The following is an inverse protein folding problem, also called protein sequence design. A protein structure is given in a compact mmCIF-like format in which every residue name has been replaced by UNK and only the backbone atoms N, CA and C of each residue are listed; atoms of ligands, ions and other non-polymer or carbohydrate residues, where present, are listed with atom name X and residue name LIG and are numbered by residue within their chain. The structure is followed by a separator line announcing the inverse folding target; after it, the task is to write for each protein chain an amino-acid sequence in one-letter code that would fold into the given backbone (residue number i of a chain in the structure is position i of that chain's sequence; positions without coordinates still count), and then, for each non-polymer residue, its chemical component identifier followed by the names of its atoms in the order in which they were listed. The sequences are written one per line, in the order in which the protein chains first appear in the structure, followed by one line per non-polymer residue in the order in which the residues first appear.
data_IF_130829157223
#
_entry.id   IF_130829157223
#
_cell.length_a   1.000
_cell.length_b   1.000
_cell.length_c   1.000
_cell.angle_alpha   90.00
_cell.angle_beta   90.00
_cell.angle_gamma   90.00
#
_symmetry.space_group_name_H-M   'P 1'
#
loop_
_entity.id
_entity.type
_entity.pdbx_description
1 polymer ?
#
# COMPACT_ATOMS: atom_id res chain seq x y z
N UNK A 1 15.75 -19.21 21.93
CA UNK A 1 14.47 -18.96 23.43
C UNK A 1 15.09 -18.04 24.21
N UNK A 2 16.04 -17.88 24.65
CA UNK A 2 16.78 -16.84 25.75
C UNK A 2 17.17 -15.80 25.44
N UNK A 3 17.13 -15.70 24.00
CA UNK A 3 17.67 -14.25 23.94
C UNK A 3 16.44 -13.33 23.64
N UNK A 4 15.23 -13.98 23.40
CA UNK A 4 13.93 -13.36 23.33
C UNK A 4 13.72 -12.82 24.72
N UNK A 5 13.77 -14.06 25.66
CA UNK A 5 13.61 -13.47 27.17
C UNK A 5 14.43 -12.08 27.69
N UNK A 6 15.14 -12.39 27.55
CA UNK A 6 16.19 -11.15 28.02
C UNK A 6 15.92 -10.03 27.38
N UNK A 7 15.25 -9.54 25.97
CA UNK A 7 14.83 -8.86 25.60
C UNK A 7 13.49 -8.70 25.87
N UNK A 8 12.27 -9.06 26.35
CA UNK A 8 11.33 -9.09 27.13
C UNK A 8 11.60 -8.32 28.40
N UNK A 9 13.04 -8.86 29.09
CA UNK A 9 13.38 -8.28 30.42
C UNK A 9 13.74 -6.96 30.36
N UNK A 10 14.26 -6.69 29.48
CA UNK A 10 15.01 -5.14 29.35
C UNK A 10 13.78 -4.45 28.62
N UNK A 11 12.55 -4.92 28.19
CA UNK A 11 11.51 -3.84 27.93
C UNK A 11 10.70 -3.59 29.08
N UNK A 12 10.68 -4.29 29.76
CA UNK A 12 10.11 -4.79 31.06
C UNK A 12 10.92 -3.61 32.12
N UNK A 13 12.06 -3.71 31.82
CA UNK A 13 13.09 -2.75 32.56
C UNK A 13 13.29 -1.27 32.25
N UNK A 14 12.77 -0.69 31.08
CA UNK A 14 12.54 0.55 30.76
C UNK A 14 11.61 1.27 31.35
N UNK A 15 10.29 -0.20 30.99
CA UNK A 15 9.42 0.77 31.55
C UNK A 15 8.81 1.02 33.20
N UNK A 16 9.59 -0.01 33.99
CA UNK A 16 9.52 0.16 34.88
C UNK A 16 10.53 1.39 35.63
N UNK A 17 11.58 1.28 35.23
CA UNK A 17 12.65 2.71 35.35
C UNK A 17 11.67 4.00 35.23
N UNK A 18 10.86 4.09 33.93
CA UNK A 18 9.84 5.09 33.61
C UNK A 18 8.97 5.48 34.78
N UNK A 19 8.49 3.92 35.19
CA UNK A 19 7.39 4.06 36.52
C UNK A 19 8.33 5.21 37.58
N UNK A 20 8.94 4.19 37.77
CA UNK A 20 10.07 5.11 39.12
C UNK A 20 10.45 5.99 39.09
N UNK A 21 11.10 6.65 37.86
CA UNK A 21 11.80 7.80 37.55
C UNK A 21 11.15 9.17 37.57
N UNK A 22 9.27 8.65 37.63
CA UNK A 22 8.03 9.56 37.05
C UNK A 22 7.95 10.34 38.51
N UNK A 23 8.49 10.31 39.23
CA UNK A 23 8.29 11.45 40.59
C UNK A 23 8.35 12.92 40.71
N UNK A 24 9.44 13.43 39.45
CA UNK A 24 9.36 14.82 39.25
C UNK A 24 9.58 15.80 38.51
N UNK A 25 8.91 14.62 37.23
CA UNK A 25 9.55 15.22 35.22
C UNK A 25 8.43 16.05 34.85
N UNK A 26 8.98 17.17 33.95
CA UNK A 26 7.66 17.93 32.49
C UNK A 26 7.01 16.37 32.10
N UNK A 27 5.62 16.87 31.87
CA UNK A 27 5.02 16.12 30.57
C UNK A 27 6.18 15.92 29.38
N UNK A 28 6.60 16.92 28.84
CA UNK A 28 7.59 16.66 27.34
C UNK A 28 8.90 16.09 27.25
N UNK A 29 9.22 15.71 29.11
CA UNK A 29 10.16 15.01 29.05
C UNK A 29 10.11 13.72 29.36
N UNK A 30 8.80 13.19 29.95
CA UNK A 30 8.18 12.38 29.59
C UNK A 30 8.05 11.50 27.72
N UNK A 31 7.79 12.20 26.98
CA UNK A 31 6.82 12.15 25.73
C UNK A 31 8.34 11.84 24.85
N UNK A 32 9.69 12.64 25.58
CA UNK A 32 10.77 12.55 24.76
C UNK A 32 11.65 11.47 25.08
N UNK A 33 11.34 10.63 26.85
CA UNK A 33 11.64 9.70 26.78
C UNK A 33 11.07 8.11 26.42
N UNK A 34 10.05 8.50 26.30
CA UNK A 34 9.25 7.15 25.96
C UNK A 34 9.11 7.03 24.27
N UNK A 35 9.59 8.42 23.22
CA UNK A 35 9.90 8.07 22.01
C UNK A 35 11.84 7.26 22.22
N UNK A 36 12.44 7.84 22.23
CA UNK A 36 14.08 7.01 22.74
C UNK A 36 14.05 5.84 23.00
N UNK A 37 12.87 5.56 24.21
CA UNK A 37 12.62 4.06 24.57
C UNK A 37 11.98 3.16 22.96
N UNK A 38 11.14 4.01 22.74
CA UNK A 38 10.50 3.70 21.52
C UNK A 38 11.15 3.08 20.07
N UNK A 39 11.82 4.25 20.00
CA UNK A 39 12.99 3.75 18.97
C UNK A 39 13.94 2.69 19.34
N UNK A 40 14.31 2.85 20.18
CA UNK A 40 15.48 1.31 20.79
C UNK A 40 14.78 0.45 20.48
N UNK A 41 13.51 0.17 21.17
CA UNK A 41 12.67 -1.28 20.50
C UNK A 41 12.31 -1.22 19.35
N UNK A 42 12.04 -0.37 18.60
CA UNK A 42 11.77 -1.01 17.20
C UNK A 42 13.37 -1.13 16.74
N UNK A 43 14.64 -0.78 17.01
CA UNK A 43 15.49 -1.18 16.12
C UNK A 43 15.82 -2.52 16.74
N UNK A 44 15.91 -3.02 18.19
CA UNK A 44 16.24 -4.34 18.74
C UNK A 44 15.08 -5.29 17.56
N UNK A 45 13.71 -4.68 17.78
CA UNK A 45 12.64 -5.91 16.62
C UNK A 45 13.29 -6.12 15.30
N UNK A 46 13.89 -5.20 14.90
CA UNK A 46 14.34 -5.58 13.24
C UNK A 46 15.42 -6.91 13.72
N UNK A 47 16.09 -6.76 14.40
CA UNK A 47 17.25 -7.67 14.69
C UNK A 47 16.66 -8.78 15.34
N UNK A 48 15.66 -9.24 15.73
CA UNK A 48 14.72 -9.94 16.06
C UNK A 48 14.38 -11.42 14.80
N UNK A 49 14.60 -12.74 15.12
CA UNK A 49 14.29 -13.85 14.03
C UNK A 49 13.24 -13.27 13.46
N UNK A 50 12.58 -13.57 12.07
CA UNK A 50 11.49 -13.07 11.12
C UNK A 50 9.92 -14.05 11.92
N UNK A 51 10.24 -14.72 12.63
CA UNK A 51 9.10 -15.94 12.68
C UNK A 51 8.58 -15.46 13.58
N UNK A 52 6.94 -15.34 12.64
CA UNK A 52 5.22 -15.02 13.91
C UNK A 52 5.68 -15.66 15.74
N UNK A 53 5.85 -17.01 15.46
CA UNK A 53 6.13 -17.64 16.78
C UNK A 53 7.20 -16.98 17.67
N UNK A 54 8.58 -16.54 16.84
CA UNK A 54 9.42 -15.97 17.74
C UNK A 54 9.03 -14.55 18.29
N UNK A 55 8.37 -13.54 17.48
CA UNK A 55 8.28 -12.50 17.79
C UNK A 55 6.86 -12.48 18.56
N UNK A 56 5.67 -13.00 18.46
CA UNK A 56 4.67 -12.93 18.99
C UNK A 56 4.82 -12.67 20.79
N UNK A 57 5.22 -13.32 21.29
CA UNK A 57 5.51 -13.29 22.72
C UNK A 57 5.97 -11.71 23.41
N UNK A 58 6.91 -11.27 21.89
CA UNK A 58 7.82 -9.86 22.51
C UNK A 58 6.65 -8.77 21.95
N UNK A 59 5.99 -8.90 21.17
CA UNK A 59 4.72 -8.09 20.62
C UNK A 59 3.66 -7.85 21.89
N UNK A 60 3.02 -9.43 21.95
CA UNK A 60 1.89 -9.36 23.35
C UNK A 60 2.64 -8.37 24.52
N UNK A 61 3.70 -8.95 25.18
CA UNK A 61 4.45 -7.98 26.11
C UNK A 61 4.28 -6.37 25.43
N UNK A 62 4.98 -5.80 24.40
CA UNK A 62 4.64 -4.57 24.43
C UNK A 62 3.65 -4.02 24.47
N UNK A 63 2.31 -5.11 23.70
CA UNK A 63 0.60 -4.77 24.10
C UNK A 63 0.31 -3.86 25.37
N UNK A 64 0.87 -5.18 26.33
CA UNK A 64 0.54 -4.66 27.55
C UNK A 64 1.56 -3.72 28.37
N UNK A 65 2.85 -3.56 28.04
CA UNK A 65 3.52 -2.44 28.36
C UNK A 65 2.58 -0.73 28.11
N UNK A 66 2.11 -0.55 26.66
CA UNK A 66 1.78 0.35 26.07
C UNK A 66 0.39 0.44 26.54
N UNK A 67 -0.52 -0.50 26.93
CA UNK A 67 -1.68 -0.13 27.73
C UNK A 67 -1.23 0.17 29.17
N UNK A 68 -0.31 -0.34 29.98
CA UNK A 68 0.16 0.45 31.00
C UNK A 68 0.46 1.76 31.05
N UNK A 69 1.36 2.25 30.21
CA UNK A 69 1.21 3.74 29.40
C UNK A 69 0.51 4.29 28.99
N UNK A 70 -1.03 4.12 28.90
CA UNK A 70 -1.94 4.71 27.89
C UNK A 70 -1.79 4.56 26.65
N UNK A 71 -0.68 4.53 25.70
CA UNK A 71 -0.44 4.50 24.50
C UNK A 71 -1.67 3.53 23.22
N UNK A 72 -2.55 4.34 23.52
CA UNK A 72 -3.81 3.44 22.58
C UNK A 72 -3.33 3.27 21.22
N UNK A 73 -2.54 4.17 20.38
CA UNK A 73 -2.17 4.24 18.92
C UNK A 73 -1.52 3.18 19.18
N UNK A 74 -0.43 3.19 19.55
CA UNK A 74 1.24 2.01 19.66
C UNK A 74 0.51 0.24 20.33
N UNK A 75 -0.54 0.07 20.79
CA UNK A 75 -1.01 -1.10 21.17
C UNK A 75 -2.21 -1.29 19.83
N UNK A 76 -2.54 -0.36 18.92
CA UNK A 76 -3.20 -0.80 17.44
C UNK A 76 -2.16 -1.00 16.62
N UNK A 77 -1.31 -0.38 16.33
CA UNK A 77 -0.09 -0.64 15.44
C UNK A 77 0.80 -1.99 16.13
N UNK A 78 0.86 -2.36 16.98
CA UNK A 78 1.33 -3.45 17.17
C UNK A 78 0.32 -4.77 17.35
N UNK A 79 -0.84 -4.59 16.95
CA UNK A 79 -1.93 -5.40 16.67
C UNK A 79 -2.18 -5.31 15.07
N UNK A 80 -2.31 -4.60 14.53
CA UNK A 80 -1.49 -4.53 12.82
C UNK A 80 -0.39 -5.50 12.85
N UNK A 81 0.70 -4.88 13.57
CA UNK A 81 1.75 -5.93 12.54
C UNK A 81 1.45 -7.11 13.26
N UNK A 82 1.02 -7.73 14.11
CA UNK A 82 0.92 -9.09 14.27
C UNK A 82 -0.27 -9.52 13.22
N UNK A 83 -1.32 -8.87 12.81
CA UNK A 83 -2.27 -9.24 11.62
C UNK A 83 -1.53 -9.52 10.57
N UNK A 84 -0.69 -8.46 10.49
CA UNK A 84 -0.23 -8.54 8.83
C UNK A 84 0.67 -10.00 8.96
N UNK A 85 1.19 -10.39 10.18
CA UNK A 85 2.59 -11.46 10.19
C UNK A 85 1.57 -12.75 10.23
N UNK A 86 0.33 -13.00 10.76
CA UNK A 86 -0.44 -13.77 10.71
C UNK A 86 -1.35 -14.15 9.09
N UNK A 87 -1.48 -13.41 8.59
CA UNK A 87 -2.05 -13.33 7.43
C UNK A 87 -0.61 -13.62 6.57
N UNK A 88 0.44 -12.77 6.75
CA UNK A 88 1.52 -13.69 5.68
C UNK A 88 1.85 -15.42 6.11
N UNK A 89 1.35 -15.82 7.64
CA UNK A 89 1.89 -16.88 7.87
C UNK A 89 0.46 -17.75 7.52
N UNK A 90 -0.27 -17.41 6.82
CA UNK A 90 -1.78 -17.77 6.50
C UNK A 90 -2.79 -18.14 7.69
N UNK A 91 -2.57 -17.84 8.52
CA UNK A 91 -3.26 -18.05 9.37
C UNK A 91 -4.54 -16.96 9.83
N UNK A 92 -5.34 -17.08 8.97
CA UNK A 92 -6.84 -16.36 8.65
C UNK A 92 -7.34 -15.74 9.89
N UNK A 93 -7.74 -17.29 10.65
CA UNK A 93 -8.95 -16.33 11.74
C UNK A 93 -7.78 -15.47 13.05
N UNK A 94 -6.69 -16.41 13.13
CA UNK A 94 -5.67 -15.23 14.30
C UNK A 94 -5.66 -13.48 13.42
N UNK A 95 -5.02 -13.67 12.14
CA UNK A 95 -5.45 -12.63 11.59
C UNK A 95 -6.61 -11.77 11.22
N UNK A 96 -8.11 -12.29 11.56
CA UNK A 96 -9.03 -11.59 11.68
C UNK A 96 -9.34 -10.90 13.26
N UNK A 97 -9.08 -12.19 13.96
CA UNK A 97 -9.21 -11.61 15.34
C UNK A 97 -8.15 -10.19 15.76
N UNK A 98 -7.09 -10.45 15.08
CA UNK A 98 -5.85 -9.11 15.63
C UNK A 98 -6.53 -8.17 14.91
N UNK A 99 -7.12 -7.67 13.72
CA UNK A 99 -7.68 -6.55 13.11
C UNK A 99 -8.86 -6.28 14.03
N UNK A 100 -9.48 -7.30 14.48
CA UNK A 100 -10.75 -6.63 15.38
C UNK A 100 -10.49 -6.00 16.55
N UNK A 101 -9.18 -6.56 17.13
CA UNK A 101 -8.44 -5.97 18.40
C UNK A 101 -8.11 -4.32 17.70
N UNK A 102 -7.05 -4.32 17.05
CA UNK A 102 -7.00 -3.09 16.28
C UNK A 102 -8.28 -2.16 15.71
N UNK A 103 -8.81 -2.56 15.34
CA UNK A 103 -10.28 -1.95 15.08
C UNK A 103 -10.87 -0.88 16.66
N UNK A 104 -10.74 -1.82 17.49
CA UNK A 104 -11.15 -1.49 18.93
C UNK A 104 -10.39 0.11 19.48
N UNK A 105 -8.87 -0.18 18.84
CA UNK A 105 -8.41 1.21 19.64
C UNK A 105 -8.55 2.05 18.23
N UNK A 106 -9.06 2.38 17.24
CA UNK A 106 -9.11 3.16 15.85
C UNK A 106 -8.20 3.25 15.09
N UNK A 107 -7.07 1.91 15.02
CA UNK A 107 -6.47 2.03 13.51
C UNK A 107 -7.06 2.25 12.62
N UNK A 108 -6.92 3.42 11.62
CA UNK A 108 -7.34 3.44 10.21
C UNK A 108 -6.62 2.65 9.34
N UNK A 109 -5.35 1.91 9.32
CA UNK A 109 -4.74 0.97 8.63
C UNK A 109 -5.34 -0.13 9.05
N UNK A 110 -6.04 -0.93 10.00
CA UNK A 110 -6.83 -1.94 10.45
C UNK A 110 -7.51 -2.62 9.04
N UNK A 111 -8.65 -1.36 8.79
CA UNK A 111 -9.46 -1.60 7.46
C UNK A 111 -8.96 -1.89 6.03
N UNK A 112 -8.20 -1.42 5.85
CA UNK A 112 -7.31 -1.85 4.82
C UNK A 112 -6.72 -3.50 4.67
N UNK A 113 -6.10 -3.50 6.13
CA UNK A 113 -5.65 -4.88 6.38
C UNK A 113 -6.60 -5.82 6.14
N UNK A 114 -7.90 -5.30 6.90
CA UNK A 114 -9.08 -6.38 6.51
C UNK A 114 -9.85 -6.48 5.21
N UNK A 115 -9.32 -5.66 4.51
CA UNK A 115 -9.39 -6.04 2.84
C UNK A 115 -8.51 -7.02 2.40
N UNK A 116 -6.98 -6.55 2.69
CA UNK A 116 -6.31 -7.58 2.34
C UNK A 116 -6.55 -9.12 2.92
N UNK A 117 -6.82 -9.08 3.68
CA UNK A 117 -6.57 -10.60 4.87
C UNK A 117 -8.17 -11.34 3.85
N UNK A 118 -9.40 -10.44 3.14
CA UNK A 118 -10.53 -11.00 2.47
C UNK A 118 -9.98 -11.66 0.95
N UNK A 119 -9.11 -10.62 0.89
CA UNK A 119 -8.16 -10.59 -0.63
C UNK A 119 -7.56 -12.32 -0.52
N UNK A 120 -6.48 -12.87 0.15
CA UNK A 120 -5.91 -13.74 0.55
C UNK A 120 -6.94 -15.25 0.27
N UNK A 121 -8.42 -14.93 0.35
CA UNK A 121 -9.23 -15.84 0.29
C UNK A 121 -10.28 -15.73 -1.33
N UNK A 122 -9.81 -16.65 -2.37
CA UNK A 122 -10.45 -17.06 -3.27
C UNK A 122 -11.90 -16.76 -3.63
N UNK A 123 -12.49 -16.50 -2.74
CA UNK A 123 -13.78 -17.06 -2.23
C UNK A 123 -14.49 -15.65 -1.34
N UNK A 124 -13.63 -14.79 -1.05
CA UNK A 124 -13.79 -13.46 -0.61
C UNK A 124 -13.82 -12.11 -1.43
N UNK A 125 -13.02 -12.73 -2.44
CA UNK A 125 -12.24 -11.17 -3.21
C UNK A 125 -13.08 -10.30 -3.88
N UNK A 126 -14.10 -10.32 -4.38
CA UNK A 126 -15.72 -9.56 -4.26
C UNK A 126 -16.15 -8.78 -3.26
N UNK A 127 -16.09 -9.26 -2.16
CA UNK A 127 -16.49 -8.70 -0.54
C UNK A 127 -14.90 -7.99 -0.40
N UNK A 128 -13.85 -8.16 -0.60
CA UNK A 128 -12.61 -7.12 -0.40
C UNK A 128 -12.67 -6.11 -0.86
N UNK A 129 -12.78 -6.00 -2.12
CA UNK A 129 -13.16 -4.50 -2.91
C UNK A 129 -14.35 -3.90 -2.92
N UNK A 130 -15.43 -4.24 -1.91
CA UNK A 130 -16.51 -3.76 -1.24
C UNK A 130 -16.30 -3.12 0.00
N UNK A 131 -15.27 -3.89 0.79
CA UNK A 131 -14.64 -3.25 1.97
C UNK A 131 -14.27 -2.12 1.77
N UNK A 132 -13.16 -2.16 0.51
CA UNK A 132 -12.16 -0.58 -0.17
C UNK A 132 -12.93 0.19 -0.37
N UNK A 133 -14.22 -0.34 -1.00
CA UNK A 133 -14.99 0.95 -1.75
C UNK A 133 -15.82 1.76 -0.59
N UNK A 134 -16.24 1.04 0.21
CA UNK A 134 -16.83 1.67 1.12
C UNK A 134 -15.98 2.54 2.41
N UNK A 135 -15.06 2.06 2.17
CA UNK A 135 -13.66 2.99 3.27
C UNK A 135 -13.89 3.95 2.49
N UNK A 136 -13.22 3.82 0.89
CA UNK A 136 -13.14 5.25 0.09
C UNK A 136 -14.60 6.64 -0.10
N UNK A 137 -15.89 6.09 0.43
CA UNK A 137 -17.07 6.56 0.44
C UNK A 137 -16.50 7.60 1.43
N UNK A 138 -16.31 6.60 2.80
CA UNK A 138 -16.61 7.26 4.24
C UNK A 138 -15.28 8.71 4.01
N UNK A 139 -14.42 8.10 3.64
CA UNK A 139 -12.92 9.04 3.71
C UNK A 139 -13.27 10.06 2.91
N UNK A 140 -13.93 9.97 1.90
CA UNK A 140 -14.01 11.27 1.02
C UNK A 140 -14.63 12.30 1.63
N UNK A 141 -15.79 11.83 2.36
CA UNK A 141 -16.58 12.79 3.04
C UNK A 141 -15.88 13.74 4.48
N UNK A 142 -15.11 13.15 4.92
CA UNK A 142 -14.36 13.64 6.48
C UNK A 142 -12.54 13.66 5.82
N UNK A 143 -12.16 14.53 5.10
CA UNK A 143 -10.81 14.97 5.29
C UNK A 143 -10.06 15.14 6.38
N UNK A 144 -10.47 14.50 7.07
CA UNK A 144 -9.73 14.64 9.28
C UNK A 144 -8.60 13.16 9.19
N UNK A 145 -8.40 12.10 8.61
CA UNK A 145 -7.91 10.99 8.32
C UNK A 145 -7.03 10.21 7.56
N UNK A 146 -5.62 10.87 8.21
CA UNK A 146 -4.82 9.94 7.39
C UNK A 146 -4.66 9.81 5.99
N UNK A 147 -4.76 10.66 5.09
CA UNK A 147 -4.62 10.62 3.45
C UNK A 147 -3.86 9.89 2.73
N UNK A 148 -2.38 9.50 3.33
CA UNK A 148 -1.89 8.09 2.91
C UNK A 148 -2.40 6.89 2.83
N UNK A 149 -3.47 6.56 3.77
CA UNK A 149 -4.19 5.35 3.93
C UNK A 149 -5.03 5.29 3.03
N UNK A 150 -5.92 6.57 2.54
CA UNK A 150 -6.60 6.42 1.73
C UNK A 150 -6.33 6.16 0.44
N UNK A 151 -4.90 6.89 0.36
CA UNK A 151 -4.46 6.81 -1.12
C UNK A 151 -3.85 5.20 -1.55
N UNK A 152 -3.73 4.33 -0.49
CA UNK A 152 -3.04 2.96 -0.59
C UNK A 152 -4.38 2.40 -0.81
N UNK A 153 -5.55 2.66 -0.20
CA UNK A 153 -6.68 1.84 -0.51
C UNK A 153 -7.42 1.91 -1.61
N UNK A 154 -7.16 3.48 -1.98
CA UNK A 154 -7.75 3.61 -3.89
C UNK A 154 -6.52 3.05 -4.51
N UNK A 155 -5.65 2.75 -4.20
CA UNK A 155 -4.83 2.15 -5.39
C UNK A 155 -5.10 0.86 -5.59
N UNK A 156 -5.15 0.02 -4.00
CA UNK A 156 -5.34 -0.87 -4.04
C UNK A 156 -6.88 -1.48 -4.40
N UNK A 157 -7.87 -0.97 -4.20
CA UNK A 157 -9.52 -0.85 -4.76
C UNK A 157 -9.25 -1.27 -6.54
N UNK A 158 -8.72 0.04 -7.11
CA UNK A 158 -8.87 -0.09 -8.52
C UNK A 158 -7.92 -0.91 -9.18
N UNK A 159 -6.58 -1.50 -8.34
CA UNK A 159 -5.98 -2.55 -9.09
C UNK A 159 -6.85 -3.81 -8.64
N UNK A 160 -7.17 -4.37 -8.19
CA UNK A 160 -8.00 -5.67 -7.49
C UNK A 160 -9.59 -5.30 -8.41
N UNK A 161 -10.66 -4.26 -8.57
CA UNK A 161 -11.46 -3.76 -9.59
C UNK A 161 -11.40 -4.54 -11.10
N UNK A 162 -9.81 -4.01 -11.28
CA UNK A 162 -8.98 -4.40 -12.86
C UNK A 162 -8.83 -6.17 -12.35
N UNK A 163 -8.26 -6.56 -11.68
CA UNK A 163 -7.84 -7.67 -11.61
C UNK A 163 -9.01 -8.66 -11.54
N UNK A 164 -10.21 -8.24 -11.04
CA UNK A 164 -11.47 -8.93 -11.17
C UNK A 164 -12.55 -8.76 -12.58
N UNK A 165 -12.01 -8.04 -13.48
CA UNK A 165 -12.64 -7.60 -14.56
C UNK A 165 -14.32 -7.11 -14.21
N UNK A 166 -14.19 -6.64 -13.00
CA UNK A 166 -16.01 -5.69 -12.78
C UNK A 166 -16.39 -5.18 -13.49
N UNK A 167 -15.38 -4.13 -14.37
CA UNK A 167 -15.80 -3.05 -15.03
C UNK A 167 -15.07 -2.69 -16.23
N UNK A 168 -14.89 -2.22 -16.77
CA UNK A 168 -14.71 -1.62 -18.40
C UNK A 168 -13.48 -0.62 -18.22
N UNK A 169 -12.29 -0.74 -18.58
CA UNK A 169 -11.16 -0.26 -18.36
C UNK A 169 -11.29 1.26 -18.69
N UNK A 170 -11.79 1.75 -19.58
CA UNK A 170 -12.71 3.14 -19.90
C UNK A 170 -13.20 3.75 -18.59
N UNK A 171 -14.05 3.27 -17.89
CA UNK A 171 -14.41 3.59 -16.76
C UNK A 171 -13.54 3.45 -15.25
N UNK A 172 -12.69 2.19 -15.10
CA UNK A 172 -11.49 2.91 -14.85
C UNK A 172 -10.48 3.77 -14.76
N UNK A 173 -10.33 3.60 -15.37
CA UNK A 173 -9.24 5.11 -16.00
C UNK A 173 -9.76 6.03 -15.46
N UNK A 174 -11.23 6.51 -15.87
CA UNK A 174 -11.94 7.90 -15.58
C UNK A 174 -12.14 7.84 -14.29
N UNK A 175 -12.87 6.84 -13.62
CA UNK A 175 -13.00 7.26 -12.11
C UNK A 175 -11.81 7.02 -11.17
N UNK A 176 -11.02 6.16 -11.06
CA UNK A 176 -9.11 6.37 -10.69
C UNK A 176 -8.96 7.64 -10.70
N UNK A 177 -8.43 8.15 -11.89
CA UNK A 177 -7.97 9.58 -12.08
C UNK A 177 -9.07 10.41 -11.42
N UNK A 178 -10.45 10.73 -11.38
CA UNK A 178 -11.35 11.17 -10.27
C UNK A 178 -10.95 10.99 -8.83
N UNK A 179 -10.78 9.98 -8.37
CA UNK A 179 -10.18 9.49 -7.38
C UNK A 179 -8.83 10.09 -6.95
N UNK A 180 -7.75 10.51 -7.97
CA UNK A 180 -6.50 10.91 -8.04
C UNK A 180 -6.48 12.47 -7.63
N UNK A 181 -7.24 13.07 -8.29
CA UNK A 181 -7.58 14.68 -8.45
C UNK A 181 -7.67 15.05 -6.83
N UNK A 182 -9.13 14.03 -6.54
CA UNK A 182 -9.70 14.47 -4.72
C UNK A 182 -8.20 13.86 -3.94
N UNK A 183 -7.29 14.11 -4.34
CA UNK A 183 -5.99 13.22 -3.22
C UNK A 183 -4.87 15.03 -3.00
N UNK A 184 -4.38 15.05 -2.29
CA UNK A 184 -3.41 16.21 -2.42
C UNK A 184 -1.90 16.28 -2.95
N UNK A 185 -1.41 16.85 -3.52
CA UNK A 185 -0.36 16.79 -4.55
C UNK A 185 1.19 15.66 -4.23
N UNK A 186 1.17 15.82 -2.64
CA UNK A 186 1.83 14.98 -2.31
C UNK A 186 1.82 13.86 -2.33
N UNK A 187 0.83 13.22 -2.24
CA UNK A 187 0.08 11.55 -2.51
C UNK A 187 -0.30 11.65 -3.77
N UNK A 188 -0.42 12.37 -4.55
CA UNK A 188 -1.03 12.63 -6.31
C UNK A 188 0.17 12.05 -7.24
N UNK A 189 1.56 12.61 -6.67
CA UNK A 189 2.57 12.48 -7.55
C UNK A 189 3.49 10.64 -6.97
N UNK A 190 2.63 9.85 -6.30
CA UNK A 190 3.33 8.65 -6.20
C UNK A 190 3.60 7.83 -7.46
N UNK A 191 4.70 7.03 -7.33
CA UNK A 191 5.10 6.31 -7.90
C UNK A 191 4.36 5.31 -8.52
N UNK A 192 3.78 4.68 -7.41
CA UNK A 192 2.39 3.79 -7.39
C UNK A 192 1.57 4.17 -8.75
N UNK A 193 1.02 5.72 -8.54
CA UNK A 193 -0.17 5.79 -8.94
C UNK A 193 0.07 6.17 -10.37
N UNK A 194 1.05 6.63 -11.13
CA UNK A 194 1.64 6.55 -11.97
C UNK A 194 1.37 5.94 -13.13
N UNK A 195 2.27 4.64 -12.12
CA UNK A 195 2.70 3.38 -12.96
C UNK A 195 1.16 2.67 -13.02
N UNK A 196 0.11 2.33 -12.32
CA UNK A 196 -1.26 2.31 -12.51
C UNK A 196 -2.04 2.59 -13.65
N UNK A 197 -1.76 3.89 -13.47
CA UNK A 197 -2.43 4.77 -15.22
C UNK A 197 -2.01 4.34 -16.20
N UNK A 198 -0.19 4.44 -16.23
CA UNK A 198 -0.11 3.99 -17.25
C UNK A 198 -0.16 2.79 -17.84
N UNK A 199 -0.31 1.71 -16.70
CA UNK A 199 -0.60 0.50 -16.74
C UNK A 199 -1.91 -0.14 -17.17
N UNK A 200 -3.31 1.29 -16.87
CA UNK A 200 -4.71 1.17 -17.23
C UNK A 200 -4.47 1.71 -18.60
N UNK A 201 -3.70 2.56 -18.90
CA UNK A 201 -3.92 2.76 -20.60
C UNK A 201 -3.08 1.66 -21.40
N UNK A 202 -2.00 1.45 -20.83
CA UNK A 202 -1.57 0.24 -21.54
C UNK A 202 -2.10 -1.25 -22.01
N UNK A 203 -3.38 -1.62 -21.18
CA UNK A 203 -4.25 -2.69 -20.99
C UNK A 203 -4.97 -2.20 -22.04
N UNK A 204 -5.85 -0.87 -21.77
CA UNK A 204 -6.59 -0.10 -22.69
C UNK A 204 -6.42 -0.14 -24.22
N UNK A 205 -5.51 -0.06 -24.68
CA UNK A 205 -4.34 0.12 -26.24
C UNK A 205 -4.43 -1.17 -26.47
N UNK A 206 -3.41 -2.26 -25.43
CA UNK A 206 -3.18 -3.93 -26.09
C UNK A 206 -3.87 -4.82 -24.99
N UNK A 207 -4.61 -5.20 -24.86
CA UNK A 207 -5.40 -6.05 -24.43
C UNK A 207 -4.55 -7.47 -24.66
N UNK A 208 -4.39 -7.80 -25.73
CA UNK A 208 -3.72 -9.18 -25.78
C UNK A 208 -2.01 -9.07 -25.45
N UNK A 209 -1.92 -10.15 -24.41
CA UNK A 209 -0.11 -10.06 -24.26
C UNK A 209 0.13 -10.12 -25.10
N UNK A 210 0.61 -10.34 -26.46
CA UNK A 210 1.36 -10.46 -27.96
C UNK A 210 1.89 -9.09 -28.32
N UNK A 211 1.02 -7.42 -27.92
CA UNK A 211 1.44 -6.52 -28.15
C UNK A 211 0.60 -5.93 -29.06
N UNK A 212 -0.77 -6.67 -29.31
CA UNK A 212 -1.41 -7.15 -30.44
C UNK A 212 -2.35 -4.92 -30.21
N UNK A 213 -2.52 -4.40 -30.75
CA UNK A 213 -3.38 -3.15 -30.52
C UNK A 213 -4.83 -3.90 -30.85
N UNK A 214 -6.08 -3.13 -30.41
CA UNK A 214 -7.53 -3.71 -30.32
C UNK A 214 -7.96 -3.31 -31.74
N UNK A 215 -6.89 -2.88 -32.45
CA UNK A 215 -7.70 -2.06 -33.95
C UNK A 215 -6.47 -2.79 -35.28
N UNK A 216 -5.52 -3.60 -34.54
CA UNK A 216 -4.86 -4.35 -35.89
C UNK A 216 -5.39 -5.49 -36.06
N UNK A 217 -6.16 -5.93 -37.64
CA UNK A 217 -6.31 -6.82 -38.63
C UNK A 217 -5.08 -7.27 -38.80
N UNK A 218 -4.97 -8.42 -37.93
CA UNK A 218 -3.76 -9.89 -38.82
C UNK A 218 -2.64 -9.44 -39.68
N UNK A 219 -1.28 -9.28 -38.49
CA UNK A 219 -0.11 -9.39 -40.11
C UNK A 219 1.17 -8.71 -39.11
N UNK A 220 1.38 -8.21 -37.97
CA UNK A 220 2.37 -7.51 -37.38
C UNK A 220 2.51 -8.06 -35.76
N UNK A 221 3.33 -8.95 -35.57
CA UNK A 221 3.79 -9.17 -33.95
C UNK A 221 4.79 -7.92 -33.39
N UNK A 222 3.92 -6.85 -32.90
CA UNK A 222 4.49 -5.80 -32.54
C UNK A 222 3.27 -4.73 -31.67
N UNK A 223 4.10 -3.69 -30.91
CA UNK A 223 3.12 -2.86 -30.31
C UNK A 223 2.72 -1.38 -31.32
N UNK A 224 2.75 -1.28 -32.20
CA UNK A 224 2.50 -0.61 -33.20
C UNK A 224 0.94 -0.21 -33.68
N UNK A 225 1.07 1.03 -33.06
CA UNK A 225 0.02 1.56 -33.24
C UNK A 225 -0.70 2.77 -34.65
N UNK A 226 -1.52 1.97 -35.09
CA UNK A 226 -1.84 2.44 -36.10
C UNK A 226 -3.60 3.69 -36.35
N UNK A 227 -4.04 3.69 -35.55
CA UNK A 227 -5.32 4.26 -34.74
C UNK A 227 -5.39 5.61 -34.71
N UNK A 228 -6.02 6.36 -35.05
CA UNK A 228 -6.19 8.05 -34.63
C UNK A 228 -6.17 8.50 -33.48
N UNK A 229 -7.13 7.34 -32.85
CA UNK A 229 -7.63 7.68 -31.48
C UNK A 229 -6.58 6.91 -30.82
N UNK A 230 -6.28 5.88 -30.62
CA UNK A 230 -4.62 5.40 -30.06
C UNK A 230 -3.77 5.84 -29.82
N UNK A 231 -3.58 6.68 -30.88
CA UNK A 231 -1.67 7.81 -31.25
C UNK A 231 -1.97 8.65 -30.30
N UNK A 232 -3.41 9.05 -29.42
CA UNK A 232 -3.63 10.53 -28.66
C UNK A 232 -3.19 9.83 -27.52
N UNK A 233 -3.53 8.64 -27.23
CA UNK A 233 -3.24 8.20 -25.87
C UNK A 233 -1.73 7.49 -25.42
N UNK A 234 -1.02 7.64 -26.44
CA UNK A 234 0.37 6.96 -26.47
C UNK A 234 1.49 7.92 -25.69
N UNK A 235 1.36 9.13 -26.07
CA UNK A 235 2.18 10.23 -25.26
C UNK A 235 1.70 10.38 -23.84
N UNK A 236 0.60 9.77 -23.68
CA UNK A 236 0.35 9.85 -21.92
C UNK A 236 0.66 8.63 -21.22
N UNK A 237 0.70 7.39 -21.70
CA UNK A 237 1.01 6.50 -21.73
C UNK A 237 2.85 6.71 -21.31
N UNK A 238 3.77 7.28 -22.46
CA UNK A 238 4.80 7.63 -21.69
C UNK A 238 5.25 8.11 -20.38
N UNK A 239 4.29 9.44 -20.51
CA UNK A 239 4.81 10.42 -19.58
C UNK A 239 4.23 9.48 -18.36
N UNK A 240 2.84 8.91 -17.94
CA UNK A 240 2.78 8.23 -16.89
C UNK A 240 4.11 7.28 -16.47
N UNK A 241 4.54 6.32 -17.68
CA UNK A 241 5.75 5.61 -16.68
C UNK A 241 7.08 6.47 -16.55
N UNK A 242 7.31 7.46 -17.37
CA UNK A 242 8.31 8.07 -17.51
C UNK A 242 8.28 8.72 -15.82
N UNK A 243 6.76 9.79 -15.18
CA UNK A 243 7.05 10.23 -13.95
C UNK A 243 6.88 9.32 -13.00
N UNK A 244 6.72 8.26 -13.26
CA UNK A 244 6.74 7.04 -12.27
C UNK A 244 8.11 6.82 -11.85
N UNK A 245 8.75 6.46 -12.91
CA UNK A 245 10.50 6.58 -12.78
C UNK A 245 11.00 7.24 -12.07
N UNK A 246 10.57 8.38 -12.28
CA UNK A 246 10.98 9.97 -11.67
C UNK A 246 10.58 10.04 -10.06
N UNK A 247 9.61 9.48 -9.79
CA UNK A 247 9.01 9.44 -8.47
C UNK A 247 9.58 8.43 -7.65
N UNK A 248 10.28 6.50 -8.50
CA UNK A 248 10.86 5.40 -7.46
C UNK A 248 11.49 4.75 -8.84
N UNK A 249 11.64 3.74 -7.64
CA UNK A 249 12.27 2.78 -8.59
C UNK A 249 11.74 1.19 -8.28
N UNK A 250 10.63 1.18 -7.52
CA UNK A 250 9.93 -0.43 -7.36
C UNK A 250 9.19 -0.52 -8.58
N UNK A 251 9.20 -0.35 -9.75
CA UNK A 251 8.46 -0.76 -11.02
C UNK A 251 9.13 -0.53 -11.84
N UNK A 252 10.94 -0.28 -11.72
CA UNK A 252 11.65 -0.33 -13.07
C UNK A 252 11.52 -1.44 -14.17
N UNK A 253 11.56 -2.54 -13.36
CA UNK A 253 11.69 -3.50 -14.29
C UNK A 253 10.15 -4.00 -15.09
N UNK A 254 9.29 -2.81 -14.88
CA UNK A 254 8.05 -3.21 -15.42
C UNK A 254 8.02 -1.69 -16.39
N UNK A 255 8.11 -0.97 -16.01
CA UNK A 255 7.97 0.61 -16.88
C UNK A 255 8.89 0.88 -17.77
N UNK A 256 9.75 0.49 -17.26
CA UNK A 256 10.92 1.22 -18.29
C UNK A 256 11.31 0.35 -19.80
N UNK A 257 11.21 -1.34 -19.70
CA UNK A 257 11.47 -1.80 -20.82
C UNK A 257 9.81 -1.87 -21.49
N UNK A 258 8.31 -1.40 -21.24
CA UNK A 258 7.60 -1.32 -21.61
C UNK A 258 7.87 0.09 -22.18
N UNK A 259 8.28 1.10 -21.70
CA UNK A 259 8.42 2.27 -22.42
C UNK A 259 9.26 2.61 -23.43
N UNK A 260 10.58 1.40 -23.39
CA UNK A 260 11.09 1.99 -24.31
C UNK A 260 10.50 1.19 -25.72
N UNK A 261 9.58 -0.13 -25.27
CA UNK A 261 9.28 -1.16 -26.19
C UNK A 261 7.89 0.22 -26.99
N UNK A 262 7.27 0.74 -26.34
CA UNK A 262 6.49 1.44 -26.77
C UNK A 262 6.82 2.86 -27.40
N UNK A 263 8.16 3.55 -26.95
CA UNK A 263 9.10 4.28 -28.02
C UNK A 263 9.26 3.80 -29.02
N UNK A 264 10.19 3.15 -29.48
CA UNK A 264 11.16 2.36 -30.23
C UNK A 264 10.06 2.46 -31.69
N UNK A 265 8.71 0.79 -31.24
CA UNK A 265 8.04 0.44 -31.72
C UNK A 265 7.10 1.51 -32.54
N UNK A 266 7.22 2.93 -31.95
CA UNK A 266 6.27 4.14 -32.85
C UNK A 266 6.64 5.43 -32.56
N UNK A 267 8.31 5.22 -32.90
CA UNK A 267 9.35 6.60 -32.89
C UNK A 267 8.69 7.05 -34.53
N UNK A 268 8.25 6.38 -35.77
CA UNK A 268 7.42 7.19 -36.80
C UNK A 268 6.70 7.70 -37.16
N UNK A 269 5.78 7.52 -35.60
CA UNK A 269 4.32 8.27 -35.29
C UNK A 269 4.63 9.53 -35.08
N UNK A 270 3.85 10.61 -35.78
CA UNK A 270 4.22 12.22 -35.67
C UNK A 270 3.55 12.61 -34.26
N UNK A 271 2.78 12.28 -33.77
CA UNK A 271 2.18 12.30 -32.45
C UNK A 271 2.86 11.75 -30.96
N UNK A 272 4.11 10.98 -31.43
CA UNK A 272 4.83 10.37 -30.34
C UNK A 272 6.09 11.17 -29.69
N UNK A 273 6.87 12.01 -31.17
CA UNK A 273 7.51 12.94 -31.14
C UNK A 273 7.03 14.54 -30.97
N UNK A 274 6.40 14.70 -29.74
CA UNK A 274 6.92 16.18 -28.99
C UNK A 274 8.37 16.12 -28.46
N UNK A 275 8.94 16.92 -28.47
CA UNK A 275 10.07 17.58 -27.15
C UNK A 275 10.22 16.80 -26.10
N UNK A 276 11.39 16.00 -26.01
CA UNK A 276 11.72 15.27 -24.31
C UNK A 276 12.61 16.41 -24.15
#
# INVERSE_FOLDING_TARGET
PLILRLHMLTEIEHVLHLFFSQADKSQDAKRMVIETVKSSWEKRFEHTQAGLMGREPLLALRRVLFQMLDLKAEVADSWLYFAKAARHAGHESTAHSAIMQAERYGALKAHVERAKLKWSNPMERYDAVRVLREYIDIHSQSPTSDMGITAKAIVLHWKWTQELGMQEISQIIENFQEHCTRLPANHRESEKINFLLGHFFDISLFPDRTGASKFEGNGNNGCRVTNRKDSQLLPSILNHYATSLQYGHKYIFQSLPRLLTLWFENAENPSVSPEI
#
